data_IF_078097602567
#
_entry.id   IF_078097602567
#
_cell.length_a   1.000
_cell.length_b   1.000
_cell.length_c   1.000
_cell.angle_alpha   90.00
_cell.angle_beta   90.00
_cell.angle_gamma   90.00
#
_symmetry.space_group_name_H-M   'P 1'
#
loop_
_entity.id
_entity.type
_entity.pdbx_description
1 polymer ?
#
# COMPACT_ATOMS: atom_id res chain seq x y z
N UNK A 1 1.13 -9.55 -6.60
CA UNK A 1 0.90 -8.35 -5.32
C UNK A 1 2.48 -8.07 -4.92
N UNK A 2 3.00 -6.83 -4.71
CA UNK A 2 3.89 -6.27 -4.21
C UNK A 2 4.20 -5.71 -2.97
N UNK A 3 4.80 -5.99 -1.93
CA UNK A 3 4.59 -5.31 -0.85
C UNK A 3 6.23 -4.75 -0.28
N UNK A 4 6.31 -3.48 0.03
CA UNK A 4 7.47 -3.03 1.18
C UNK A 4 7.18 -3.74 2.45
N UNK A 5 8.52 -3.77 3.20
CA UNK A 5 8.23 -4.51 4.24
C UNK A 5 9.64 -3.75 4.93
N UNK A 6 8.99 -2.98 6.32
CA UNK A 6 10.34 -2.20 7.08
C UNK A 6 10.48 -3.39 8.29
N UNK A 7 11.19 -3.41 8.24
CA UNK A 7 12.51 -4.33 9.00
C UNK A 7 13.14 -3.54 10.19
N UNK A 8 13.28 -3.03 11.06
CA UNK A 8 13.84 -2.37 12.34
C UNK A 8 14.30 -0.99 11.26
N UNK A 9 15.31 -0.31 10.64
CA UNK A 9 15.62 0.64 9.97
C UNK A 9 16.11 0.19 8.04
N UNK A 10 15.59 -1.16 8.01
CA UNK A 10 15.61 -1.46 6.56
C UNK A 10 14.55 -1.65 6.30
N UNK A 11 14.33 -1.16 4.64
CA UNK A 11 13.26 -1.29 3.55
C UNK A 11 13.38 -1.84 2.56
N UNK A 12 12.89 -2.96 2.31
CA UNK A 12 12.57 -3.74 1.24
C UNK A 12 11.59 -4.19 0.57
N UNK A 13 11.46 -4.56 -0.98
CA UNK A 13 9.92 -4.55 -1.56
C UNK A 13 10.39 -6.57 -1.90
N UNK A 14 9.10 -6.91 -2.06
CA UNK A 14 9.09 -8.58 -2.51
C UNK A 14 7.79 -8.81 -2.56
N UNK A 15 7.61 -9.78 -3.56
CA UNK A 15 6.95 -10.07 -4.27
C UNK A 15 5.70 -11.21 -3.32
N UNK A 16 4.79 -10.62 -3.23
CA UNK A 16 3.94 -11.31 -1.81
C UNK A 16 2.76 -12.50 -3.11
N UNK A 17 3.10 -13.45 -2.11
CA UNK A 17 3.03 -14.58 -3.13
C UNK A 17 1.51 -15.26 -2.21
N UNK A 18 1.12 -15.57 -1.09
CA UNK A 18 0.32 -15.46 -0.60
C UNK A 18 0.07 -14.77 1.03
N UNK A 19 -1.55 -14.25 1.19
CA UNK A 19 -1.69 -13.56 2.14
C UNK A 19 -2.23 -14.58 2.81
N UNK A 20 -1.81 -14.65 4.54
CA UNK A 20 -2.95 -15.64 5.68
C UNK A 20 -3.88 -14.44 6.57
N UNK A 21 -4.81 -14.28 6.40
CA UNK A 21 -5.26 -13.59 6.65
C UNK A 21 -6.10 -13.58 8.46
N UNK A 22 -5.76 -13.42 9.34
CA UNK A 22 -5.87 -13.91 10.74
C UNK A 22 -5.77 -12.32 11.84
N UNK A 23 -6.38 -11.08 11.59
CA UNK A 23 -6.33 -10.47 11.68
C UNK A 23 -5.12 -9.67 12.25
N UNK A 24 -4.56 -9.27 13.39
CA UNK A 24 -3.09 -8.81 14.11
C UNK A 24 -1.85 -9.62 14.03
N UNK A 25 -2.63 -11.31 13.53
CA UNK A 25 -1.53 -12.65 13.43
C UNK A 25 -1.43 -12.84 12.04
N UNK A 26 -2.09 -11.60 11.03
CA UNK A 26 -1.79 -12.21 9.73
C UNK A 26 -0.29 -11.72 8.93
N UNK A 27 -0.02 -12.47 8.25
CA UNK A 27 1.50 -12.94 7.86
C UNK A 27 1.34 -12.83 5.96
N UNK A 28 2.27 -12.57 5.33
CA UNK A 28 2.55 -13.22 3.85
C UNK A 28 3.39 -14.20 4.05
N UNK A 29 3.44 -15.29 2.76
CA UNK A 29 4.62 -15.87 2.22
C UNK A 29 5.18 -14.55 0.99
N UNK A 30 6.68 -14.16 1.76
CA UNK A 30 7.29 -13.35 0.70
C UNK A 30 8.85 -13.96 0.76
N UNK A 31 9.78 -13.17 -0.06
CA UNK A 31 11.53 -13.71 -0.01
C UNK A 31 11.41 -12.17 1.42
N UNK A 32 12.51 -13.08 2.20
CA UNK A 32 13.68 -12.16 2.93
C UNK A 32 14.30 -10.97 2.50
N UNK A 33 14.64 -10.67 3.61
CA UNK A 33 15.61 -9.41 2.77
C UNK A 33 17.11 -9.87 1.90
N UNK A 34 17.35 -10.85 1.68
CA UNK A 34 17.93 -11.64 1.07
C UNK A 34 17.84 -12.00 -0.35
N UNK A 35 16.79 -12.13 -0.62
CA UNK A 35 15.64 -12.77 -1.63
C UNK A 35 16.46 -14.61 -1.97
N UNK A 36 17.16 -14.83 -0.89
CA UNK A 36 17.61 -16.23 -0.61
C UNK A 36 16.63 -17.19 -0.37
N UNK A 37 15.34 -16.97 0.73
CA UNK A 37 14.61 -17.41 1.46
C UNK A 37 12.97 -16.97 1.60
N UNK A 38 12.32 -17.93 1.31
CA UNK A 38 10.55 -18.10 1.02
C UNK A 38 10.47 -18.37 2.77
N UNK A 39 9.28 -17.35 3.22
CA UNK A 39 9.24 -17.20 4.51
C UNK A 39 7.75 -16.39 5.17
N UNK A 40 7.43 -17.25 6.11
CA UNK A 40 6.31 -16.36 6.80
C UNK A 40 6.73 -14.92 7.61
N UNK A 41 6.22 -14.16 6.59
CA UNK A 41 6.56 -12.35 7.54
C UNK A 41 5.10 -11.77 7.96
N UNK A 42 5.53 -11.61 9.57
CA UNK A 42 4.39 -11.07 9.91
C UNK A 42 3.90 -9.69 9.10
N UNK A 43 2.70 -9.19 9.31
CA UNK A 43 1.60 -7.79 8.08
C UNK A 43 2.14 -7.01 9.43
N UNK A 44 2.16 -7.17 10.60
CA UNK A 44 2.45 -6.86 12.67
C UNK A 44 3.02 -7.00 13.41
N UNK A 45 4.27 -6.18 13.68
CA UNK A 45 4.94 -6.56 14.51
C UNK A 45 4.45 -6.03 15.97
N UNK A 46 4.95 -7.07 17.00
CA UNK A 46 4.63 -6.62 18.36
C UNK A 46 5.49 -5.50 19.25
N UNK A 47 5.32 -4.06 19.43
CA UNK A 47 5.96 -3.09 20.00
C UNK A 47 5.23 -3.11 21.09
N UNK A 48 5.42 -3.94 22.71
CA UNK A 48 4.46 -3.55 23.97
C UNK A 48 4.60 -2.17 24.29
N UNK A 49 3.56 -1.23 24.25
CA UNK A 49 2.05 -1.34 24.12
C UNK A 49 1.22 -1.57 22.66
N UNK A 50 2.24 -1.34 21.90
CA UNK A 50 1.70 -0.98 20.42
C UNK A 50 1.60 -1.88 19.10
N UNK A 51 0.88 -2.20 18.42
CA UNK A 51 0.36 -3.00 17.16
C UNK A 51 1.46 -2.15 16.00
N UNK A 52 2.68 -2.64 15.36
CA UNK A 52 3.14 -1.66 14.21
C UNK A 52 3.11 -2.37 12.80
N UNK A 53 2.52 -1.51 12.07
CA UNK A 53 2.38 -2.36 10.93
C UNK A 53 3.74 -2.54 10.30
N UNK A 54 4.68 -3.37 9.62
CA UNK A 54 5.42 -3.94 8.95
C UNK A 54 5.53 -4.03 7.45
N UNK A 55 4.17 -4.11 7.01
CA UNK A 55 4.03 -4.73 5.68
C UNK A 55 3.03 -3.67 4.99
N UNK A 56 3.46 -2.85 3.94
CA UNK A 56 2.62 -2.55 3.52
C UNK A 56 2.40 -2.65 1.45
N UNK A 57 1.11 -2.71 1.22
CA UNK A 57 1.26 -3.28 -0.29
C UNK A 57 0.56 -2.15 -0.86
N UNK A 58 2.02 -2.47 -1.91
CA UNK A 58 2.35 -1.28 -2.84
C UNK A 58 1.76 -1.48 -3.98
N UNK A 59 1.46 -2.97 -4.42
CA UNK A 59 0.60 -2.90 -5.99
C UNK A 59 -0.01 -4.39 -5.77
N UNK A 60 -1.49 -4.47 -5.89
CA UNK A 60 -2.31 -5.50 -5.91
C UNK A 60 -2.40 -6.07 -7.53
N UNK A 61 -1.56 -7.32 -7.88
CA UNK A 61 -1.97 -7.86 -8.86
C UNK A 61 -3.73 -8.70 -8.97
N UNK A 62 -4.72 -8.78 -9.64
CA UNK A 62 -5.54 -9.47 -9.48
C UNK A 62 -5.23 -10.67 -10.45
N UNK A 63 -4.04 -10.67 -11.42
CA UNK A 63 -3.98 -11.98 -12.15
C UNK A 63 -3.72 -12.84 -11.26
N UNK A 64 -4.36 -14.30 -11.65
CA UNK A 64 -3.55 -15.52 -11.07
C UNK A 64 -4.00 -15.69 -9.41
N UNK A 65 -4.89 -14.37 -8.77
CA UNK A 65 -5.18 -14.41 -7.20
C UNK A 65 -6.02 -14.99 -7.01
N UNK A 66 -6.37 -16.34 -6.31
CA UNK A 66 -7.14 -17.40 -5.67
C UNK A 66 -7.54 -16.93 -4.35
N UNK A 67 -8.66 -17.50 -3.63
CA UNK A 67 -8.97 -17.30 -2.49
C UNK A 67 -9.15 -18.82 -1.70
N UNK A 68 -9.10 -19.25 -0.73
CA UNK A 68 -9.02 -20.59 -0.09
C UNK A 68 -9.37 -20.56 1.63
N UNK A 69 -10.25 -20.54 1.68
CA UNK A 69 -10.71 -20.00 3.66
C UNK A 69 -9.73 -18.42 3.98
N UNK A 70 -9.16 -18.85 4.96
CA UNK A 70 -8.09 -17.45 5.52
C UNK A 70 -7.25 -16.92 4.38
N UNK A 71 -6.50 -17.76 3.61
CA UNK A 71 -5.32 -17.74 3.16
C UNK A 71 -6.00 -16.93 1.36
N UNK A 72 -5.07 -16.07 0.46
CA UNK A 72 -4.93 -15.89 -0.58
C UNK A 72 -3.75 -15.61 -1.10
N UNK A 73 -3.70 -15.64 -2.72
CA UNK A 73 -2.33 -16.16 -3.15
C UNK A 73 -2.66 -16.41 -4.82
N UNK A 74 -1.46 -16.44 -4.89
CA UNK A 74 -1.14 -17.48 -6.12
C UNK A 74 -2.05 -18.98 -6.36
N UNK A 75 -2.23 -19.31 -6.59
CA UNK A 75 -3.57 -20.66 -6.71
C UNK A 75 -2.25 -21.79 -6.79
N UNK A 76 -1.34 -21.61 -7.36
CA UNK A 76 -0.26 -22.86 -7.21
C UNK A 76 0.23 -23.36 -5.88
N UNK A 77 0.61 -22.10 -5.19
CA UNK A 77 1.23 -21.67 -3.52
C UNK A 77 -0.12 -22.62 -3.28
N UNK A 78 -0.91 -21.88 -2.91
CA UNK A 78 -2.44 -22.40 -1.81
C UNK A 78 -2.73 -23.25 -1.98
N UNK A 79 -2.48 -23.91 -2.53
CA UNK A 79 -3.10 -25.21 -3.66
C UNK A 79 -2.01 -26.44 -2.86
N UNK A 80 -0.11 -25.80 -2.65
CA UNK A 80 0.52 -26.58 -1.94
C UNK A 80 0.83 -27.09 -0.88
N UNK A 81 -0.05 -28.09 -0.43
CA UNK A 81 -0.27 -28.05 1.09
C UNK A 81 0.99 -28.39 2.14
N UNK A 82 2.17 -29.34 0.99
CA UNK A 82 2.95 -29.42 1.26
C UNK A 82 4.45 -28.33 1.32
N UNK A 83 4.05 -26.95 0.58
CA UNK A 83 5.19 -26.12 0.60
C UNK A 83 4.71 -25.16 1.92
N UNK A 84 3.35 -24.97 2.35
CA UNK A 84 2.54 -24.65 3.43
C UNK A 84 2.80 -25.09 4.75
N UNK A 85 3.08 -26.60 4.99
CA UNK A 85 3.67 -27.23 6.25
C UNK A 85 5.02 -27.04 6.12
N UNK A 86 5.79 -27.01 5.21
CA UNK A 86 7.15 -26.67 5.57
C UNK A 86 7.88 -25.37 5.79
N UNK A 87 6.87 -24.20 5.43
CA UNK A 87 7.24 -23.08 5.87
C UNK A 87 6.39 -22.87 7.25
N UNK A 88 5.69 -22.92 7.68
CA UNK A 88 5.04 -23.41 8.94
C UNK A 88 5.97 -24.41 10.03
N UNK A 89 7.06 -25.24 9.22
CA UNK A 89 8.22 -26.00 10.70
C UNK A 89 9.63 -25.06 10.03
N UNK A 90 9.86 -23.89 9.49
CA UNK A 90 10.68 -23.75 9.19
C UNK A 90 12.15 -24.52 8.11
N UNK A 91 11.25 -25.35 7.26
CA UNK A 91 11.81 -26.25 6.54
C UNK A 91 12.66 -25.86 5.29
N UNK A 92 13.57 -26.27 4.80
CA UNK A 92 13.81 -26.65 3.47
C UNK A 92 12.63 -26.92 2.46
N UNK A 93 12.86 -25.93 1.64
CA UNK A 93 12.00 -25.35 -0.01
C UNK A 93 12.65 -26.05 -1.03
N UNK A 94 11.65 -26.95 -1.83
CA UNK A 94 12.17 -27.47 -2.78
C UNK A 94 12.72 -26.72 -3.97
N UNK A 95 13.74 -26.88 -4.72
CA UNK A 95 14.26 -25.82 -5.59
C UNK A 95 13.47 -25.64 -6.41
N UNK A 96 12.48 -26.34 -7.02
CA UNK A 96 11.38 -26.30 -8.36
C UNK A 96 10.51 -25.35 -7.83
N UNK A 97 10.37 -24.94 -6.44
CA UNK A 97 9.26 -24.05 -5.67
C UNK A 97 10.13 -22.82 -6.35
N UNK A 98 11.34 -22.74 -5.52
CA UNK A 98 12.17 -21.60 -4.61
C UNK A 98 12.78 -21.09 -6.27
N UNK A 99 13.03 -21.76 -7.47
CA UNK A 99 13.19 -21.14 -8.76
C UNK A 99 12.14 -20.59 -9.26
N UNK A 100 10.96 -21.02 -8.90
CA UNK A 100 9.81 -20.08 -9.69
C UNK A 100 9.67 -18.92 -8.93
N UNK A 101 9.59 -18.70 -7.72
CA UNK A 101 9.18 -18.04 -6.85
C UNK A 101 10.60 -16.68 -7.14
N UNK A 102 11.71 -17.18 -7.55
CA UNK A 102 12.78 -16.21 -7.54
C UNK A 102 12.65 -15.84 -9.09
N UNK A 103 11.95 -16.23 -9.67
CA UNK A 103 11.86 -15.78 -11.46
C UNK A 103 10.94 -14.89 -11.27
N UNK A 104 9.88 -15.12 -10.82
CA UNK A 104 8.78 -14.05 -10.77
C UNK A 104 8.90 -12.71 -9.64
N UNK A 105 10.10 -13.06 -8.99
CA UNK A 105 10.72 -11.98 -7.78
C UNK A 105 11.62 -10.87 -8.86
N UNK A 106 12.45 -11.76 -9.73
CA UNK A 106 13.28 -10.82 -11.24
C UNK A 106 12.82 -10.26 -11.94
N UNK A 107 12.07 -10.50 -12.38
CA UNK A 107 10.77 -9.97 -13.67
C UNK A 107 9.83 -8.98 -12.67
N UNK A 108 9.74 -8.59 -11.30
CA UNK A 108 8.92 -7.87 -10.72
C UNK A 108 10.13 -6.13 -10.77
N UNK A 109 8.91 -5.73 -11.70
CA UNK A 109 9.70 -4.13 -11.55
C UNK A 109 8.92 -3.18 -10.44
N UNK A 110 9.86 -2.51 -9.77
CA UNK A 110 9.13 -1.61 -8.87
C UNK A 110 9.58 -0.46 -8.82
N UNK A 111 8.36 0.60 -9.55
CA UNK A 111 8.91 1.86 -10.13
C UNK A 111 9.23 3.11 -8.29
N UNK A 112 10.02 3.84 -8.50
CA UNK A 112 10.25 4.86 -7.45
C UNK A 112 8.89 5.62 -7.05
N UNK A 113 8.17 5.77 -8.11
CA UNK A 113 6.76 6.71 -8.20
C UNK A 113 6.08 5.87 -8.79
N UNK A 114 4.52 5.66 -8.50
CA UNK A 114 3.09 4.96 -8.97
C UNK A 114 2.72 5.94 -9.52
N UNK A 115 2.17 6.16 -10.28
CA UNK A 115 1.03 6.78 -11.25
C UNK A 115 -0.58 6.23 -10.99
N UNK A 116 -1.20 7.49 -10.69
CA UNK A 116 -2.59 6.53 -10.57
C UNK A 116 -3.17 7.14 -11.57
N UNK A 117 -3.55 6.13 -12.43
CA UNK A 117 -3.88 6.75 -13.99
C UNK A 117 -5.58 5.84 -14.07
N UNK A 118 -5.75 5.41 -13.43
CA UNK A 118 -7.69 4.60 -13.46
C UNK A 118 -7.26 3.91 -11.86
N UNK A 119 -8.82 3.40 -11.79
CA UNK A 119 -9.06 2.59 -10.14
C UNK A 119 -8.32 1.55 -9.70
N UNK A 120 -7.70 1.09 -10.28
CA UNK A 120 -6.86 0.32 -9.99
C UNK A 120 -5.96 0.46 -9.42
N UNK A 121 -5.27 1.68 -9.93
CA UNK A 121 -4.08 2.17 -9.05
C UNK A 121 -4.03 3.30 -8.24
N UNK A 122 -5.52 3.85 -8.30
CA UNK A 122 -6.38 4.44 -6.97
C UNK A 122 -6.30 3.67 -6.14
N UNK A 123 -6.73 2.41 -6.20
CA UNK A 123 -6.79 1.26 -5.38
C UNK A 123 -5.73 1.13 -4.57
N UNK A 124 -4.71 0.99 -5.49
CA UNK A 124 -3.31 0.73 -4.69
C UNK A 124 -2.90 1.51 -4.04
N UNK A 125 -2.96 2.84 -3.90
CA UNK A 125 -2.50 3.70 -3.40
C UNK A 125 -3.35 3.74 -1.68
N UNK A 126 -5.01 3.41 -2.16
CA UNK A 126 -5.26 3.53 -0.88
C UNK A 126 -4.96 1.97 0.00
N UNK A 127 -4.87 1.08 -0.36
CA UNK A 127 -4.57 -0.11 0.15
C UNK A 127 -2.73 0.55 0.59
N UNK A 128 -2.08 0.67 -0.03
CA UNK A 128 -0.89 1.06 0.48
C UNK A 128 -1.02 2.41 1.52
N UNK A 129 -2.07 2.80 1.72
CA UNK A 129 -2.21 3.75 2.41
C UNK A 129 -3.24 3.94 3.71
N UNK A 130 -4.17 2.12 3.98
CA UNK A 130 -5.36 1.89 4.60
C UNK A 130 -6.20 2.88 4.52
N UNK A 131 -6.37 3.10 3.25
CA UNK A 131 -7.47 4.56 3.39
C UNK A 131 -7.41 5.65 3.74
N UNK A 132 -5.63 5.86 4.26
CA UNK A 132 -5.54 7.44 5.32
C UNK A 132 -6.06 7.15 6.24
N UNK A 133 -6.06 6.02 7.10
CA UNK A 133 -6.36 6.11 8.46
C UNK A 133 -5.68 6.66 9.08
N UNK A 134 -6.20 7.47 9.97
CA UNK A 134 -5.21 8.23 11.38
C UNK A 134 -4.44 9.26 10.67
N UNK A 135 -4.53 9.26 9.45
CA UNK A 135 -3.37 10.08 8.48
C UNK A 135 -3.63 11.70 8.71
N UNK A 136 -2.24 12.00 8.79
CA UNK A 136 -2.02 13.47 9.14
C UNK A 136 -1.36 13.85 8.15
N UNK A 137 -1.57 15.45 7.41
CA UNK A 137 -0.82 16.54 6.30
C UNK A 137 0.19 16.86 6.86
N UNK A 138 1.72 16.24 6.49
CA UNK A 138 2.13 16.68 7.32
C UNK A 138 3.33 18.25 6.82
N UNK A 139 2.90 18.20 5.32
CA UNK A 139 3.87 19.37 4.20
C UNK A 139 2.80 19.41 3.11
N UNK A 140 2.65 20.55 2.52
CA UNK A 140 2.22 20.61 1.55
C UNK A 140 3.12 22.13 0.46
N UNK A 141 3.86 21.73 -0.45
CA UNK A 141 4.79 22.59 -1.04
C UNK A 141 4.36 23.18 -2.40
N UNK A 142 3.91 23.89 -2.37
CA UNK A 142 4.02 24.43 -4.26
C UNK A 142 5.00 24.79 -5.23
N UNK A 143 5.66 24.09 -6.40
CA UNK A 143 6.52 24.73 -7.03
C UNK A 143 6.40 24.31 -8.63
N UNK A 144 6.45 25.45 -9.45
CA UNK A 144 6.86 25.49 -11.07
C UNK A 144 5.41 24.41 -11.14
N UNK A 145 4.20 24.89 -10.77
CA UNK A 145 3.01 24.03 -11.06
C UNK A 145 2.87 22.88 -10.86
N UNK A 146 3.99 22.15 -10.00
CA UNK A 146 3.57 20.61 -9.14
C UNK A 146 3.33 21.42 -7.59
N UNK A 147 2.36 20.16 -7.09
CA UNK A 147 1.88 20.00 -6.13
C UNK A 147 2.83 19.10 -5.15
N UNK A 148 3.56 18.89 -3.92
CA UNK A 148 3.72 17.90 -3.28
C UNK A 148 2.78 18.02 -2.11
N UNK A 149 2.39 16.98 -1.66
CA UNK A 149 2.20 16.65 -0.29
C UNK A 149 2.65 15.42 0.53
N UNK A 150 3.22 16.03 1.73
CA UNK A 150 3.89 14.36 2.73
C UNK A 150 2.30 14.74 3.58
N UNK A 151 2.13 12.97 3.42
CA UNK A 151 1.04 12.64 4.73
C UNK A 151 1.66 11.51 5.47
N UNK A 152 1.97 11.95 6.76
CA UNK A 152 2.24 10.82 7.85
C UNK A 152 1.23 9.60 8.07
N UNK A 153 0.97 8.64 7.74
CA UNK A 153 0.20 7.56 8.28
C UNK A 153 1.02 6.61 9.42
N UNK A 154 0.96 5.98 10.44
CA UNK A 154 1.59 5.70 11.91
C UNK A 154 2.99 5.90 11.59
N UNK A 155 3.37 4.93 11.21
CA UNK A 155 5.31 4.66 11.13
C UNK A 155 5.66 4.54 9.60
N UNK A 156 4.88 5.16 8.38
CA UNK A 156 5.18 5.64 7.39
C UNK A 156 4.98 6.91 6.70
N UNK A 157 5.38 7.34 5.46
CA UNK A 157 5.18 8.23 5.03
C UNK A 157 4.50 7.89 3.43
N UNK A 158 3.30 8.56 3.21
CA UNK A 158 2.72 8.66 1.34
C UNK A 158 3.31 9.90 1.27
N UNK A 159 4.47 10.02 -0.11
CA UNK A 159 4.32 11.33 -0.71
C UNK A 159 3.61 11.39 -2.05
N UNK A 160 3.16 12.69 -2.21
CA UNK A 160 2.35 13.11 -3.38
C UNK A 160 3.04 13.62 -4.22
N UNK A 161 2.97 13.84 -5.97
CA UNK A 161 2.80 14.65 -6.42
C UNK A 161 2.49 14.92 -7.45
N UNK A 162 1.51 16.00 -7.34
CA UNK A 162 0.35 15.93 -8.47
C UNK A 162 0.92 17.67 -9.05
N UNK A 163 0.48 17.61 -10.60
CA UNK A 163 0.26 18.33 -11.48
C UNK A 163 -1.24 18.61 -11.46
N UNK A 164 -0.93 20.85 -11.80
CA UNK A 164 -1.93 21.64 -11.90
C UNK A 164 -3.13 20.87 -10.87
N UNK A 165 -2.30 21.06 -9.14
CA UNK A 165 -2.93 20.69 -8.57
C UNK A 165 -3.80 22.17 -8.58
N UNK A 166 -5.61 21.55 -7.73
CA UNK A 166 -6.07 22.34 -6.89
C UNK A 166 -6.75 21.59 -5.56
N UNK A 167 -6.60 22.75 -4.11
CA UNK A 167 -6.86 21.79 -3.10
C UNK A 167 -7.38 22.97 -2.56
N UNK A 168 -8.14 21.98 -1.68
CA UNK A 168 -9.24 23.00 -0.65
C UNK A 168 -8.40 23.88 0.52
N UNK A 169 -9.00 24.70 0.38
CA UNK A 169 -7.92 26.20 1.65
C UNK A 169 -7.85 25.22 2.92
N UNK A 170 -8.23 24.22 3.29
CA UNK A 170 -8.01 23.06 4.28
C UNK A 170 -6.98 22.74 4.56
N UNK A 171 -6.63 21.89 3.15
CA UNK A 171 -5.36 21.47 3.19
C UNK A 171 -4.19 22.13 2.62
N UNK A 172 -4.05 23.24 2.76
CA UNK A 172 -3.03 24.38 2.60
C UNK A 172 -2.52 25.14 3.31
N UNK A 173 -2.65 24.92 4.78
CA UNK A 173 -2.04 25.30 5.75
C UNK A 173 -2.20 24.32 7.22
N UNK A 174 -0.79 25.31 7.43
CA UNK A 174 -0.03 24.43 9.21
C UNK A 174 -1.65 24.94 9.95
N UNK A 175 -2.19 25.04 9.95
CA UNK A 175 -3.72 24.54 11.28
C UNK A 175 -3.10 23.44 11.78
N UNK A 176 -2.89 23.57 13.25
CA UNK A 176 -3.01 22.13 14.26
C UNK A 176 -3.97 21.78 13.70
N UNK A 177 -4.45 20.35 13.34
CA UNK A 177 -5.47 19.73 13.04
C UNK A 177 -6.34 20.65 12.03
N UNK A 178 -5.97 20.11 10.63
CA UNK A 178 -6.76 19.18 9.45
C UNK A 178 -6.50 17.58 10.76
N UNK A 179 -7.91 17.32 11.57
CA UNK A 179 -8.34 16.09 12.53
C UNK A 179 -7.59 15.25 11.50
N UNK A 180 -7.25 13.98 12.46
CA UNK A 180 -7.00 12.81 11.48
C UNK A 180 -7.85 12.47 10.66
N UNK A 181 -7.53 11.87 9.31
CA UNK A 181 -8.01 11.44 8.41
C UNK A 181 -8.68 9.87 8.59
N UNK A 182 -9.66 10.14 8.86
CA UNK A 182 -10.79 8.61 9.40
C UNK A 182 -10.89 7.69 7.86
N UNK A 183 -10.65 8.21 6.97
CA UNK A 183 -11.07 7.66 5.56
C UNK A 183 -10.38 8.43 4.49
N UNK A 184 -10.66 7.94 3.24
CA UNK A 184 -10.42 8.56 2.03
C UNK A 184 -11.70 8.24 1.08
N UNK A 185 -11.32 8.83 -0.15
CA UNK A 185 -11.95 8.20 -1.35
C UNK A 185 -11.28 8.71 -2.54
N UNK A 186 -10.69 8.47 -3.48
CA UNK A 186 -9.94 8.35 -4.70
C UNK A 186 -11.32 8.13 -6.10
N UNK A 187 -11.11 9.29 -6.73
CA UNK A 187 -12.10 9.42 -7.78
C UNK A 187 -11.87 9.98 -9.40
N UNK A 188 -12.69 9.74 -10.47
CA UNK A 188 -11.99 10.56 -11.63
C UNK A 188 -13.47 11.10 -11.65
N UNK A 189 -13.24 12.11 -12.18
CA UNK A 189 -13.88 13.16 -13.26
C UNK A 189 -13.55 14.58 -13.68
N UNK A 190 -14.17 14.93 -14.90
CA UNK A 190 -13.23 15.98 -16.01
C UNK A 190 -12.42 15.82 -15.97
N UNK A 191 -11.27 14.63 -16.65
CA UNK A 191 -10.19 14.51 -16.65
C UNK A 191 -9.34 15.20 -15.69
N UNK A 192 -9.58 14.79 -14.16
CA UNK A 192 -9.15 14.76 -13.08
C UNK A 192 -9.02 14.06 -11.82
N UNK A 193 -7.88 13.78 -11.45
CA UNK A 193 -8.31 13.12 -10.16
C UNK A 193 -8.42 13.87 -9.18
N UNK A 194 -9.80 12.80 -7.86
CA UNK A 194 -9.85 13.40 -6.84
C UNK A 194 -9.94 12.48 -5.77
N UNK A 195 -9.29 13.38 -4.66
CA UNK A 195 -8.76 12.73 -3.41
C UNK A 195 -9.62 13.61 -2.39
N UNK A 196 -10.30 13.00 -1.83
CA UNK A 196 -10.75 13.46 -0.52
C UNK A 196 -10.81 12.90 0.90
N UNK A 197 -10.92 13.28 1.85
CA UNK A 197 -10.91 12.30 3.33
C UNK A 197 -12.72 12.19 3.73
N UNK A 198 -13.66 11.72 2.86
CA UNK A 198 -14.93 11.39 3.00
C UNK A 198 -14.96 10.19 2.04
N UNK A 199 -15.26 9.46 3.15
CA UNK A 199 -15.30 7.73 2.49
C UNK A 199 -16.32 7.87 1.51
N UNK A 200 -16.66 7.14 0.65
CA UNK A 200 -17.65 6.59 -0.32
C UNK A 200 -18.09 8.00 -1.56
N UNK A 201 -16.67 8.76 -1.60
CA UNK A 201 -17.22 9.78 -2.35
C UNK A 201 -16.54 9.98 -3.73
N UNK A 202 -17.18 9.70 -4.62
CA UNK A 202 -17.39 9.00 -5.53
C UNK A 202 -17.66 10.29 -7.32
N UNK A 203 -17.82 11.82 -6.72
CA UNK A 203 -18.47 13.09 -7.35
C UNK A 203 -18.28 14.32 -6.90
N UNK A 204 -17.89 15.25 -7.82
CA UNK A 204 -17.67 16.73 -7.55
C UNK A 204 -18.70 17.29 -5.83
N UNK A 205 -20.09 16.55 -6.26
CA UNK A 205 -21.03 16.55 -5.34
C UNK A 205 -20.75 16.64 -4.02
N UNK A 206 -20.19 14.99 -3.84
CA UNK A 206 -19.85 14.31 -2.59
C UNK A 206 -19.25 15.40 -2.21
N UNK A 207 -18.39 16.08 -2.28
CA UNK A 207 -17.19 17.29 -2.08
C UNK A 207 -17.57 18.20 -0.84
N UNK A 208 -18.96 18.21 -0.91
CA UNK A 208 -19.64 19.54 0.05
C UNK A 208 -19.14 18.94 1.72
N UNK A 209 -19.13 18.05 1.59
CA UNK A 209 -19.05 16.45 3.20
C UNK A 209 -17.76 16.62 3.13
N UNK A 210 -16.58 16.20 2.20
CA UNK A 210 -15.28 16.98 2.65
C UNK A 210 -14.89 17.93 3.69
N UNK A 211 -13.70 17.64 4.00
CA UNK A 211 -13.25 18.62 5.10
C UNK A 211 -11.83 19.10 4.46
N UNK A 212 -11.34 17.85 3.67
CA UNK A 212 -10.02 18.06 2.87
C UNK A 212 -10.36 17.37 1.84
N UNK A 213 -10.24 18.16 0.54
CA UNK A 213 -10.26 17.32 -0.70
C UNK A 213 -8.96 18.13 -1.98
N UNK A 214 -8.12 17.55 -2.64
CA UNK A 214 -7.27 18.36 -3.66
C UNK A 214 -7.45 17.39 -4.76
N UNK A 215 -7.17 18.27 -5.52
CA UNK A 215 -7.58 17.28 -7.34
C UNK A 215 -6.51 17.73 -8.34
N UNK A 216 -5.82 17.12 -9.02
CA UNK A 216 -5.03 16.97 -10.14
C UNK A 216 -5.06 16.36 -11.77
N UNK A 217 -4.54 16.91 -12.66
CA UNK A 217 -4.06 16.34 -14.11
C UNK A 217 -3.22 15.19 -13.82
N UNK A 218 -2.62 15.25 -13.24
CA UNK A 218 -1.81 13.99 -12.72
C UNK A 218 -1.12 13.70 -11.54
N UNK A 219 -1.09 12.70 -10.76
CA UNK A 219 -0.88 12.49 -9.19
C UNK A 219 -0.27 10.99 -9.14
N UNK A 220 1.29 11.46 -8.26
CA UNK A 220 2.08 10.07 -8.52
C UNK A 220 2.34 10.26 -7.03
N UNK A 221 2.71 8.75 -7.15
CA UNK A 221 2.95 8.61 -5.12
C UNK A 221 4.02 7.72 -5.16
N UNK A 222 4.32 7.75 -3.83
CA UNK A 222 5.42 6.82 -3.51
C UNK A 222 5.30 6.81 -1.80
N UNK A 223 5.81 5.59 -1.07
CA UNK A 223 5.64 5.13 0.28
C UNK A 223 7.66 5.11 0.95
N UNK A 224 7.57 5.66 1.61
CA UNK A 224 8.80 5.64 2.73
C UNK A 224 8.56 5.34 3.88
#
# INVERSE_FOLDING_TARGET
>A
MIARIKKDETTYDTVVFAVLSDGWYSKIIGFDETFETLEYINIYGSVTPYIKQQIFFIDSSDDEWSTKGKISGFSWIINNTLLLKLLEQDRYIPDEILSRCIEIQKNTIIPEWFEVLDEKSAKNLLVASECFHDAIIETVKTENSETFITIKIWEAKIHLKLKDANLSSNCKVGYGNLGEIYDSSIFFEDGRIFWTDCDGANSKNSLRNASCFFSATKMLWKLD
#
